data_IF_130155263923
#
_entry.id   IF_130155263923
#
_cell.length_a   1.000
_cell.length_b   1.000
_cell.length_c   1.000
_cell.angle_alpha   90.00
_cell.angle_beta   90.00
_cell.angle_gamma   90.00
#
_symmetry.space_group_name_H-M   'P 1'
#
loop_
_entity.id
_entity.type
_entity.pdbx_description
1 polymer ?
#
# COMPACT_ATOMS: atom_id res chain seq x y z
N UNK A 1 19.30 -12.58 8.61
CA UNK A 1 18.92 -14.33 7.66
C UNK A 1 18.94 -15.13 8.56
N UNK A 2 19.54 -15.55 9.10
CA UNK A 2 19.64 -16.21 10.66
C UNK A 2 18.91 -16.45 11.41
N UNK A 3 18.90 -15.03 12.04
CA UNK A 3 18.19 -14.22 13.32
C UNK A 3 16.12 -14.58 12.93
N UNK A 4 16.35 -14.30 11.53
CA UNK A 4 14.67 -14.38 10.99
C UNK A 4 14.32 -15.77 10.38
N UNK A 5 14.94 -16.89 9.88
CA UNK A 5 14.37 -18.12 10.35
C UNK A 5 14.12 -18.96 11.21
N UNK A 6 15.46 -18.28 12.10
CA UNK A 6 15.07 -19.26 13.92
C UNK A 6 13.68 -18.37 14.48
N UNK A 7 13.48 -16.66 14.22
CA UNK A 7 12.20 -16.18 14.57
C UNK A 7 10.85 -16.77 13.95
N UNK A 8 11.19 -17.33 12.81
CA UNK A 8 9.85 -17.84 12.04
C UNK A 8 9.79 -19.02 12.31
N UNK A 9 10.91 -20.14 12.24
CA UNK A 9 10.55 -21.30 13.17
C UNK A 9 10.13 -21.71 14.89
N UNK A 10 10.33 -20.40 15.86
CA UNK A 10 9.38 -20.60 17.02
C UNK A 10 8.36 -19.88 16.89
N UNK A 11 8.07 -19.12 16.06
CA UNK A 11 6.44 -18.57 16.02
C UNK A 11 5.99 -19.72 15.16
N UNK A 12 6.02 -20.19 13.97
CA UNK A 12 5.32 -21.55 13.72
C UNK A 12 4.98 -21.97 15.05
N UNK A 13 5.85 -23.07 15.49
CA UNK A 13 5.57 -23.40 16.95
C UNK A 13 4.90 -22.57 18.05
N UNK A 14 4.53 -21.59 18.19
CA UNK A 14 3.63 -20.75 18.77
C UNK A 14 4.24 -19.93 19.87
N UNK A 15 5.55 -19.42 19.15
CA UNK A 15 6.10 -18.27 20.40
C UNK A 15 5.56 -17.35 19.94
N UNK A 16 5.20 -16.54 20.39
CA UNK A 16 4.36 -14.83 20.67
C UNK A 16 5.50 -13.95 20.53
N UNK A 17 6.63 -14.05 21.13
CA UNK A 17 7.86 -13.16 21.42
C UNK A 17 8.76 -13.21 19.91
N UNK A 18 8.95 -14.49 19.04
CA UNK A 18 9.23 -14.41 17.91
C UNK A 18 8.75 -13.53 17.16
N UNK A 19 7.33 -14.34 17.22
CA UNK A 19 6.51 -13.11 16.04
C UNK A 19 6.42 -11.95 16.45
N UNK A 20 6.23 -11.33 17.52
CA UNK A 20 6.44 -10.18 17.27
C UNK A 20 7.95 -9.23 17.71
N UNK A 21 8.97 -10.24 17.28
CA UNK A 21 10.09 -9.65 16.54
C UNK A 21 9.83 -9.20 15.00
N UNK A 22 9.51 -10.69 14.24
CA UNK A 22 9.09 -10.29 12.57
C UNK A 22 8.47 -8.90 12.66
N UNK A 23 6.87 -8.94 13.28
CA UNK A 23 6.23 -7.78 13.18
C UNK A 23 6.77 -6.26 13.30
N UNK A 24 7.93 -5.96 14.48
CA UNK A 24 8.75 -5.27 14.27
C UNK A 24 9.86 -5.19 13.47
N UNK A 25 10.09 -5.99 12.74
CA UNK A 25 10.99 -5.59 11.32
C UNK A 25 10.43 -5.61 10.09
N UNK A 26 9.41 -5.87 10.12
CA UNK A 26 8.33 -6.04 8.62
C UNK A 26 7.15 -4.35 8.69
N UNK A 27 6.97 -4.21 10.10
CA UNK A 27 6.12 -3.09 10.39
C UNK A 27 5.80 -2.23 9.39
N UNK A 28 6.96 -1.06 9.70
CA UNK A 28 7.05 0.12 8.94
C UNK A 28 6.82 -0.21 7.22
N UNK A 29 7.63 -1.43 6.15
CA UNK A 29 7.55 -1.61 4.89
C UNK A 29 6.41 -2.13 4.90
N UNK A 30 5.61 -2.71 5.37
CA UNK A 30 3.78 -3.05 5.11
C UNK A 30 3.13 -2.03 5.31
N UNK A 31 3.58 -1.13 6.30
CA UNK A 31 2.52 0.02 6.66
C UNK A 31 3.12 1.28 5.42
N UNK A 32 3.57 1.38 5.06
CA UNK A 32 4.41 2.24 3.77
C UNK A 32 3.59 1.49 2.46
N UNK A 33 3.85 0.73 2.33
CA UNK A 33 2.86 -0.31 1.46
C UNK A 33 1.52 0.03 1.02
N UNK A 34 1.03 -0.31 2.39
CA UNK A 34 -0.59 -0.25 2.56
C UNK A 34 -0.64 1.47 2.35
N UNK A 35 0.18 2.31 2.75
CA UNK A 35 -0.42 3.52 3.10
C UNK A 35 -0.54 4.17 1.20
N UNK A 36 0.58 3.84 0.60
CA UNK A 36 0.44 4.56 -0.51
C UNK A 36 -0.42 3.20 -1.91
N UNK A 37 -0.72 2.36 -1.33
CA UNK A 37 -2.08 1.84 -2.20
C UNK A 37 -3.53 2.35 -1.52
N UNK A 38 -3.66 2.68 -0.27
CA UNK A 38 -4.85 3.32 0.25
C UNK A 38 -4.71 4.54 0.27
N UNK A 39 -3.78 5.44 0.49
CA UNK A 39 -3.87 7.08 0.59
C UNK A 39 -4.09 7.41 1.33
N UNK A 40 -4.30 7.17 2.21
CA UNK A 40 -4.62 7.69 3.51
C UNK A 40 -3.68 7.00 4.86
N UNK A 41 -3.95 7.26 6.17
CA UNK A 41 -2.83 7.02 7.26
C UNK A 41 -4.43 5.70 8.12
N UNK A 42 -5.63 5.78 8.20
CA UNK A 42 -6.34 5.66 8.91
C UNK A 42 -6.77 4.07 8.16
N UNK A 43 -7.22 4.40 7.22
CA UNK A 43 -6.92 2.92 6.03
C UNK A 43 -5.86 2.02 6.08
N UNK A 44 -4.55 2.53 6.38
CA UNK A 44 -3.24 1.60 6.19
C UNK A 44 -3.05 1.21 7.51
N UNK A 45 -3.10 1.76 8.71
CA UNK A 45 -3.34 1.36 9.93
C UNK A 45 -3.85 0.17 9.62
N UNK A 46 -4.90 0.15 9.93
CA UNK A 46 -6.27 -0.36 9.95
C UNK A 46 -6.34 -2.15 9.11
N UNK A 47 -5.56 -1.75 8.01
CA UNK A 47 -4.88 -3.20 6.57
C UNK A 47 -3.89 -3.60 7.73
N UNK A 48 -2.72 -2.53 7.64
CA UNK A 48 -1.48 -3.27 8.36
C UNK A 48 -1.34 -4.17 9.48
N UNK A 49 -2.53 -3.63 10.59
CA UNK A 49 -2.92 -4.51 12.01
C UNK A 49 -3.57 -5.72 11.23
N UNK A 50 -4.58 -5.63 10.74
CA UNK A 50 -5.44 -6.84 9.72
C UNK A 50 -4.47 -7.72 8.77
N UNK A 51 -3.31 -7.56 8.37
CA UNK A 51 -2.31 -8.13 7.55
C UNK A 51 -2.09 -9.12 8.56
N UNK A 52 -1.48 -8.47 9.72
CA UNK A 52 -0.66 -8.95 10.99
C UNK A 52 -1.22 -10.11 11.78
N UNK A 53 -2.35 -9.36 11.95
CA UNK A 53 -3.42 -10.65 12.38
C UNK A 53 -3.40 -12.09 11.47
N UNK A 54 -3.66 -11.89 10.26
CA UNK A 54 -4.15 -12.84 9.13
C UNK A 54 -3.02 -13.80 8.82
N UNK A 55 -1.62 -12.84 9.06
CA UNK A 55 -0.51 -13.60 8.90
C UNK A 55 0.05 -14.57 10.63
N UNK A 56 -0.32 -14.02 11.28
CA UNK A 56 -0.31 -14.98 13.17
C UNK A 56 -1.26 -15.68 13.18
N UNK A 57 -2.79 -15.48 12.03
CA UNK A 57 -3.39 -16.95 12.36
C UNK A 57 -3.22 -18.36 11.18
N UNK A 58 -2.52 -17.72 9.97
CA UNK A 58 -1.91 -18.64 8.90
C UNK A 58 -0.57 -19.13 8.91
N UNK A 59 0.06 -18.19 10.15
CA UNK A 59 1.77 -18.94 10.12
C UNK A 59 1.91 -20.34 10.22
N UNK A 60 0.83 -21.23 10.83
CA UNK A 60 1.44 -22.33 11.17
C UNK A 60 1.39 -23.66 9.60
N UNK A 61 0.26 -22.65 8.75
CA UNK A 61 -0.12 -23.16 7.42
C UNK A 61 1.35 -22.21 6.32
N UNK A 62 1.95 -21.90 6.62
CA UNK A 62 2.87 -21.50 6.55
C UNK A 62 4.39 -22.20 5.62
N UNK A 63 4.24 -23.00 4.21
CA UNK A 63 4.88 -24.24 3.75
C UNK A 63 6.46 -23.72 3.40
N UNK A 64 7.08 -22.67 3.56
CA UNK A 64 8.46 -22.23 3.57
C UNK A 64 8.98 -22.06 1.78
N UNK A 65 7.84 -22.44 0.74
CA UNK A 65 7.88 -22.47 -0.35
C UNK A 65 8.15 -21.15 -1.22
N UNK A 66 7.65 -19.51 -0.70
CA UNK A 66 8.44 -18.96 -0.78
C UNK A 66 8.85 -18.38 0.41
N UNK A 67 10.03 -16.81 0.55
CA UNK A 67 10.00 -16.57 1.68
C UNK A 67 8.93 -15.92 2.19
N UNK A 68 9.39 -15.32 3.58
CA UNK A 68 8.48 -14.97 4.77
C UNK A 68 8.10 -13.78 3.87
N UNK A 69 9.04 -12.88 3.61
CA UNK A 69 7.96 -11.36 3.36
C UNK A 69 7.29 -11.40 2.06
N UNK A 70 7.87 -12.30 1.41
CA UNK A 70 6.34 -12.75 -0.35
C UNK A 70 5.55 -13.09 0.39
N UNK A 71 5.28 -13.65 1.43
CA UNK A 71 4.15 -14.33 1.86
C UNK A 71 3.58 -13.45 2.79
N UNK A 72 4.25 -12.66 3.64
CA UNK A 72 3.19 -11.51 4.55
C UNK A 72 3.00 -10.46 3.13
N UNK A 73 3.65 -9.94 2.61
CA UNK A 73 3.55 -9.40 1.64
C UNK A 73 2.03 -9.48 0.67
N UNK A 74 1.99 -10.27 0.62
CA UNK A 74 0.69 -11.31 -0.71
C UNK A 74 -0.64 -11.34 0.42
N UNK A 75 -0.53 -11.43 1.98
CA UNK A 75 -1.44 -10.97 3.00
C UNK A 75 -1.80 -9.56 2.91
N UNK A 76 -0.32 -8.50 2.92
CA UNK A 76 -1.11 -7.11 3.14
C UNK A 76 -1.35 -6.67 2.28
N UNK A 77 -1.02 -6.73 1.08
CA UNK A 77 -1.30 -6.70 -0.27
C UNK A 77 -2.70 -6.91 -0.54
N UNK A 78 -3.27 -8.45 -0.35
CA UNK A 78 -4.35 -8.60 -0.78
C UNK A 78 -5.54 -7.98 0.23
N UNK A 79 -5.24 -7.40 1.94
CA UNK A 79 -5.77 -6.96 2.74
C UNK A 79 -6.20 -5.08 2.54
N UNK A 80 -5.08 -4.71 2.07
CA UNK A 80 -5.17 -3.57 0.94
C UNK A 80 -5.89 -3.29 0.10
N UNK A 81 -6.13 -3.97 -1.49
CA UNK A 81 -6.87 -4.04 -2.05
C UNK A 81 -8.54 -4.44 -1.53
N UNK A 82 -8.85 -5.31 -0.82
CA UNK A 82 -9.83 -5.76 -0.16
C UNK A 82 -10.57 -4.17 0.69
N UNK A 83 -10.07 -3.63 1.06
CA UNK A 83 -10.16 -1.95 1.79
C UNK A 83 -10.48 -1.33 0.70
N UNK A 84 -10.01 -0.80 -0.25
CA UNK A 84 -9.98 -0.34 -1.15
C UNK A 84 -11.42 -0.22 -2.21
N UNK A 85 -11.32 -1.96 -2.47
CA UNK A 85 -12.51 -2.40 -3.10
C UNK A 85 -14.16 -1.93 -2.51
N UNK A 86 -13.87 -2.14 -0.89
CA UNK A 86 -14.84 -2.06 0.13
C UNK A 86 -15.40 -0.48 -0.01
N UNK A 87 -14.68 0.76 0.29
CA UNK A 87 -14.60 1.92 0.35
C UNK A 87 -15.31 2.38 -0.95
N UNK A 88 -14.70 1.58 -2.31
CA UNK A 88 -15.54 2.07 -3.05
C UNK A 88 -16.89 1.36 -3.89
N UNK A 89 -17.00 0.57 -2.77
CA UNK A 89 -18.82 -0.19 -2.57
C UNK A 89 -19.57 0.61 -2.16
N UNK A 90 -19.21 1.20 -0.72
CA UNK A 90 -19.64 1.66 0.00
C UNK A 90 -20.08 3.32 -0.08
N UNK A 91 -19.27 4.08 -0.86
CA UNK A 91 -18.81 5.26 -1.90
C UNK A 91 -20.41 5.03 -2.17
N UNK A 92 -20.43 4.26 -3.83
CA UNK A 92 -21.12 3.48 -4.84
C UNK A 92 -22.50 3.66 -3.98
N UNK A 93 -22.69 2.82 -3.31
CA UNK A 93 -23.79 2.61 -2.63
C UNK A 93 -24.37 3.80 -1.81
N UNK A 94 -23.61 4.87 -1.29
CA UNK A 94 -24.28 6.15 -0.90
C UNK A 94 -24.84 7.25 -1.86
N UNK A 95 -24.33 7.06 -2.99
CA UNK A 95 -24.76 7.75 -4.37
C UNK A 95 -25.73 7.60 -4.47
N UNK A 96 -26.38 5.82 -4.37
CA UNK A 96 -27.28 5.18 -5.11
C UNK A 96 -28.37 5.40 -4.07
N UNK A 97 -28.28 5.69 -2.91
CA UNK A 97 -29.17 5.96 -1.69
C UNK A 97 -30.04 7.12 -1.49
N UNK A 98 -29.49 7.99 -2.51
CA UNK A 98 -30.34 9.55 -2.19
C UNK A 98 -30.94 10.13 -0.89
N UNK A 99 -30.08 9.72 -0.05
CA UNK A 99 -30.12 9.96 1.37
C UNK A 99 -29.40 11.46 1.54
N UNK A 100 -30.09 12.62 1.56
CA UNK A 100 -29.77 13.56 2.34
C UNK A 100 -29.28 12.89 4.08
N UNK A 101 -27.99 12.97 3.99
CA UNK A 101 -27.28 12.59 5.26
C UNK A 101 -25.85 13.73 5.25
N UNK A 102 -26.22 14.85 6.50
CA UNK A 102 -25.16 15.48 6.68
C UNK A 102 -23.53 15.21 6.55
N UNK A 103 -23.06 15.99 5.59
CA UNK A 103 -21.72 16.28 5.67
C UNK A 103 -20.98 15.97 6.76
N UNK A 104 -20.24 14.83 6.71
CA UNK A 104 -18.64 14.46 7.07
C UNK A 104 -17.92 14.21 6.60
N UNK A 105 -17.32 15.21 6.14
CA UNK A 105 -16.31 15.29 4.64
C UNK A 105 -15.15 15.42 4.99
N UNK A 106 -14.39 14.01 6.05
CA UNK A 106 -13.06 14.29 5.87
C UNK A 106 -12.71 14.46 5.14
N UNK A 107 -11.90 15.39 4.75
CA UNK A 107 -11.07 16.30 3.68
C UNK A 107 -9.95 15.12 3.88
N UNK A 108 -9.12 14.46 3.22
CA UNK A 108 -7.53 14.07 2.75
C UNK A 108 -7.13 15.10 3.62
N UNK A 109 -6.64 14.69 5.17
CA UNK A 109 -5.55 15.54 5.75
C UNK A 109 -4.53 15.12 5.10
N UNK A 110 -3.69 16.27 4.71
CA UNK A 110 -2.12 16.75 3.84
C UNK A 110 -1.37 15.93 4.62
N UNK A 111 -0.67 14.61 4.16
CA UNK A 111 0.62 14.13 4.96
C UNK A 111 1.54 15.09 5.80
N UNK A 112 1.29 14.89 7.12
CA UNK A 112 2.35 15.45 7.80
C UNK A 112 2.55 16.80 8.41
N UNK A 113 2.18 17.20 9.26
CA UNK A 113 2.25 18.56 9.78
C UNK A 113 3.26 18.13 11.58
N UNK A 114 4.25 17.40 11.07
CA UNK A 114 5.86 17.40 11.65
C UNK A 114 6.14 19.26 11.66
N UNK A 115 6.23 19.91 13.10
CA UNK A 115 6.27 20.90 12.60
C UNK A 115 7.41 21.54 11.76
N UNK A 116 7.55 22.18 10.93
CA UNK A 116 8.71 22.80 10.42
C UNK A 116 8.20 24.19 9.90
N UNK A 117 9.20 24.93 10.23
CA UNK A 117 9.25 26.38 9.95
C UNK A 117 8.16 26.38 8.42
N UNK A 118 7.38 27.59 7.84
CA UNK A 118 6.52 28.10 6.53
C UNK A 118 7.91 28.26 5.70
N UNK A 119 8.91 28.83 5.88
CA UNK A 119 10.38 28.89 4.61
C UNK A 119 10.87 27.90 3.84
N UNK A 120 10.50 26.78 4.19
CA UNK A 120 10.97 25.73 3.45
C UNK A 120 9.90 24.85 2.81
N UNK A 121 8.85 25.39 3.03
CA UNK A 121 7.64 24.22 1.91
C UNK A 121 8.20 23.98 -0.03
N UNK A 122 9.05 23.79 -0.18
CA UNK A 122 9.80 23.17 -1.26
C UNK A 122 9.24 22.39 -2.24
N UNK A 123 9.19 23.28 -3.66
CA UNK A 123 8.69 23.17 -4.76
C UNK A 123 8.22 21.16 -5.04
N UNK A 124 9.64 20.89 -4.10
CA UNK A 124 9.43 19.48 -4.48
C UNK A 124 8.05 18.51 -3.53
N UNK A 125 7.73 19.03 -2.63
CA UNK A 125 6.45 18.86 -1.39
C UNK A 125 5.38 18.51 -2.09
N UNK A 126 5.30 19.83 -3.25
CA UNK A 126 4.00 19.74 -4.09
C UNK A 126 4.06 18.51 -4.89
N UNK A 127 5.22 18.38 -5.96
CA UNK A 127 5.32 17.43 -6.76
C UNK A 127 5.29 15.94 -6.29
N UNK A 128 5.63 15.81 -4.94
CA UNK A 128 5.37 14.37 -4.19
C UNK A 128 4.02 14.25 -4.77
N UNK A 129 3.35 15.34 -3.77
CA UNK A 129 1.72 15.27 -3.39
C UNK A 129 1.30 15.11 -4.91
N UNK A 130 1.60 15.62 -6.00
CA UNK A 130 1.17 15.14 -6.99
C UNK A 130 1.04 14.10 -7.86
N UNK A 131 2.28 13.33 -7.31
CA UNK A 131 2.92 11.89 -8.19
C UNK A 131 1.54 11.23 -7.22
N UNK A 132 1.52 11.14 -5.90
CA UNK A 132 0.54 10.34 -4.84
C UNK A 132 -0.95 10.42 -5.32
N UNK A 133 -0.92 11.52 -6.12
CA UNK A 133 -2.78 11.94 -6.08
C UNK A 133 -2.63 11.27 -7.26
N UNK A 134 -1.58 11.56 -8.41
CA UNK A 134 -1.79 10.76 -9.83
C UNK A 134 -1.70 9.35 -9.84
N UNK A 135 -1.40 8.39 -8.66
CA UNK A 135 -1.12 7.31 -8.31
C UNK A 135 -2.51 6.38 -7.75
N UNK A 136 -3.34 7.69 -6.82
CA UNK A 136 -4.14 7.07 -6.51
C UNK A 136 -5.77 7.47 -7.16
N UNK A 137 -5.62 7.41 -8.48
CA UNK A 137 -6.40 7.65 -9.44
C UNK A 137 -6.07 6.47 -10.59
N UNK A 138 -5.02 5.65 -10.47
CA UNK A 138 -5.45 4.63 -11.52
C UNK A 138 -5.94 3.53 -10.86
N UNK A 139 -6.01 2.65 -11.46
CA UNK A 139 -6.89 1.32 -11.39
C UNK A 139 -6.24 0.63 -10.08
N UNK A 140 -7.05 -0.10 -9.41
CA UNK A 140 -5.91 -0.71 -7.93
C UNK A 140 -5.56 -1.85 -8.42
N UNK A 141 -4.98 -2.27 -9.30
CA UNK A 141 -4.31 -3.20 -10.20
C UNK A 141 -3.17 -2.89 -10.85
N UNK A 142 -3.11 -1.80 -11.66
CA UNK A 142 -1.98 -0.60 -11.78
C UNK A 142 -1.98 0.39 -10.66
N UNK A 143 -2.15 0.25 -9.56
CA UNK A 143 -1.40 1.10 -8.65
C UNK A 143 -0.84 0.25 -7.62
N UNK A 144 -1.23 -1.20 -7.03
CA UNK A 144 -0.50 -1.89 -6.43
C UNK A 144 1.12 -2.21 -7.03
N UNK A 145 0.78 -2.53 -8.26
CA UNK A 145 1.55 -2.94 -9.18
C UNK A 145 3.03 -1.84 -9.36
N UNK A 146 2.34 -0.48 -9.67
CA UNK A 146 3.51 0.33 -9.67
C UNK A 146 4.28 0.71 -8.51
N UNK A 147 3.52 0.94 -7.11
CA UNK A 147 3.77 0.84 -5.93
C UNK A 147 4.83 0.21 -5.46
N UNK A 148 4.57 -1.31 -5.91
CA UNK A 148 5.74 -2.13 -5.39
C UNK A 148 6.83 -2.24 -6.32
N UNK A 149 6.97 -2.03 -7.85
CA UNK A 149 7.74 -1.63 -8.54
C UNK A 149 8.44 -0.55 -8.24
N UNK A 150 8.33 0.63 -7.99
CA UNK A 150 8.77 1.71 -8.07
C UNK A 150 8.97 2.17 -6.37
N UNK A 151 8.17 2.23 -5.61
CA UNK A 151 8.19 2.92 -4.38
C UNK A 151 9.09 1.38 -2.97
N UNK A 152 8.76 0.21 -3.33
CA UNK A 152 8.98 -1.13 -2.68
C UNK A 152 10.16 -1.70 -3.68
N UNK A 153 10.61 -1.57 -4.71
CA UNK A 153 11.74 -1.47 -5.86
C UNK A 153 11.68 -2.96 -5.50
N UNK A 154 10.64 -3.47 -5.60
CA UNK A 154 10.78 -4.78 -5.87
C UNK A 154 11.29 -5.11 -7.28
N UNK A 155 11.60 -6.36 -7.28
CA UNK A 155 11.69 -7.22 -8.78
C UNK A 155 10.54 -7.99 -9.62
N UNK A 156 10.33 -7.64 -10.68
CA UNK A 156 9.12 -7.98 -11.54
C UNK A 156 8.83 -9.94 -11.36
N UNK A 157 9.89 -10.54 -11.04
CA UNK A 157 9.43 -11.90 -10.39
C UNK A 157 8.74 -11.98 -9.36
N UNK A 158 9.21 -11.13 -8.50
CA UNK A 158 8.54 -10.79 -6.43
C UNK A 158 7.53 -10.60 -6.78
N UNK A 159 7.17 -9.44 -7.77
CA UNK A 159 6.04 -8.94 -7.46
C UNK A 159 4.71 -9.89 -8.25
N UNK A 160 5.23 -10.40 -9.58
CA UNK A 160 4.42 -11.74 -9.66
C UNK A 160 3.95 -13.24 -8.56
N UNK A 161 5.10 -13.10 -8.00
CA UNK A 161 5.08 -13.82 -7.44
C UNK A 161 3.30 -13.74 -5.64
N UNK A 162 4.12 -12.36 -5.36
CA UNK A 162 2.75 -11.28 -4.53
C UNK A 162 1.57 -11.31 -4.99
N UNK A 163 1.66 -10.90 -6.21
CA UNK A 163 0.23 -10.53 -7.00
C UNK A 163 -0.49 -11.96 -7.30
N UNK A 164 -0.03 -13.01 -7.78
CA UNK A 164 -0.02 -14.74 -8.34
C UNK A 164 -0.09 -14.01 -9.78
N UNK A 165 0.46 -13.41 -10.39
CA UNK A 165 0.17 -13.00 -11.87
C UNK A 165 1.07 -13.45 -12.57
N UNK A 166 1.36 -13.77 -13.79
CA UNK A 166 2.39 -13.86 -14.66
C UNK A 166 3.69 -12.57 -14.43
N UNK A 167 4.80 -13.13 -14.72
CA UNK A 167 5.84 -11.72 -15.08
C UNK A 167 5.89 -11.10 -15.97
N UNK A 168 5.47 -11.38 -17.24
CA UNK A 168 4.49 -10.45 -18.03
C UNK A 168 3.53 -9.77 -18.04
N UNK A 169 2.61 -10.00 -17.39
CA UNK A 169 1.61 -9.35 -16.88
C UNK A 169 1.97 -7.88 -15.77
N UNK A 170 3.18 -8.28 -14.77
CA UNK A 170 3.74 -7.28 -14.19
C UNK A 170 4.65 -6.40 -14.86
N UNK A 171 5.12 -6.64 -15.94
CA UNK A 171 6.17 -6.18 -16.90
C UNK A 171 4.69 -5.02 -17.65
N UNK A 172 3.64 -5.43 -18.07
CA UNK A 172 2.80 -4.66 -18.68
C UNK A 172 2.19 -3.47 -17.39
N UNK A 173 2.02 -3.82 -16.68
CA UNK A 173 1.15 -3.38 -15.87
C UNK A 173 2.06 -2.17 -15.43
N UNK A 174 3.28 -2.42 -15.12
CA UNK A 174 4.30 -1.12 -14.59
C UNK A 174 4.20 -0.44 -16.04
N UNK A 175 4.51 -0.62 -17.00
CA UNK A 175 4.37 0.13 -18.42
C UNK A 175 3.16 1.17 -18.58
N UNK A 176 2.11 0.17 -18.36
CA UNK A 176 0.96 0.96 -18.49
C UNK A 176 0.23 1.90 -17.31
N UNK A 177 1.45 1.71 -16.10
CA UNK A 177 0.77 2.91 -15.19
C UNK A 177 1.59 3.95 -15.09
N UNK A 178 2.91 3.73 -15.61
CA UNK A 178 4.20 4.64 -16.18
C UNK A 178 3.58 5.52 -17.26
N UNK A 179 2.39 5.16 -18.38
CA UNK A 179 2.33 5.90 -19.34
C UNK A 179 1.39 6.88 -18.92
N UNK A 180 -0.02 6.08 -17.79
CA UNK A 180 -0.92 6.70 -17.49
C UNK A 180 -0.62 8.21 -16.37
N UNK A 181 0.47 7.48 -15.55
CA UNK A 181 0.84 9.05 -14.87
C UNK A 181 1.69 10.10 -15.74
N UNK A 182 2.67 9.77 -16.61
CA UNK A 182 2.70 10.47 -17.13
C UNK A 182 1.96 11.41 -17.90
N UNK A 183 1.15 10.89 -18.42
CA UNK A 183 -0.34 11.64 -19.18
C UNK A 183 -0.47 12.56 -18.24
N UNK A 184 -1.12 12.13 -16.93
CA UNK A 184 -1.74 12.75 -16.15
C UNK A 184 -0.81 14.06 -15.25
N UNK A 185 0.47 13.91 -15.45
CA UNK A 185 1.15 14.80 -14.64
C UNK A 185 2.06 15.94 -15.77
N UNK A 186 1.67 15.47 -17.07
CA UNK A 186 1.69 16.83 -17.99
C UNK A 186 0.33 17.37 -18.21
N UNK A 187 -0.86 17.21 -18.41
CA UNK A 187 -1.86 17.69 -18.61
C UNK A 187 -2.67 18.85 -17.55
N UNK A 188 -1.88 18.21 -16.19
CA UNK A 188 -2.38 19.59 -15.03
C UNK A 188 -1.31 20.40 -15.16
N UNK A 189 -1.49 22.04 -15.76
CA UNK A 189 -0.82 23.04 -15.61
C UNK A 189 -0.56 23.38 -14.40
N UNK A 190 1.45 22.99 -14.11
CA UNK A 190 1.55 23.89 -12.69
C UNK A 190 0.81 25.08 -12.45
N UNK A 191 0.06 25.47 -11.54
CA UNK A 191 -0.46 26.87 -11.57
C UNK A 191 0.52 27.42 -10.56
N UNK A 192 1.46 28.66 -11.49
CA UNK A 192 2.38 28.84 -11.40
C UNK A 192 1.25 30.12 -10.25
N UNK A 193 1.99 30.16 -8.85
CA UNK A 193 1.60 31.18 -7.98
C UNK A 193 1.74 32.26 -8.87
N UNK A 194 1.44 33.14 -9.13
CA UNK A 194 1.29 35.03 -9.08
C UNK A 194 1.30 35.77 -8.33
#
# INVERSE_FOLDING_TARGET
MADEDDDLDRARRGDRDSFGRLVRRHQRRVYAAALHILGNHADADDATQEAFVRAYRGLSAFDGRADFFTWLYRIAVNTALNALRSGKRGAALQQRSGAEAAHVGGRPEALGQGTRSPSQQSEGAGDVARVLDAIAQLSPALRVTIVLATIEELPHKQIAEILEIPEGTVAWRVNEARRLLKLRLMTEPTTLAK
#
